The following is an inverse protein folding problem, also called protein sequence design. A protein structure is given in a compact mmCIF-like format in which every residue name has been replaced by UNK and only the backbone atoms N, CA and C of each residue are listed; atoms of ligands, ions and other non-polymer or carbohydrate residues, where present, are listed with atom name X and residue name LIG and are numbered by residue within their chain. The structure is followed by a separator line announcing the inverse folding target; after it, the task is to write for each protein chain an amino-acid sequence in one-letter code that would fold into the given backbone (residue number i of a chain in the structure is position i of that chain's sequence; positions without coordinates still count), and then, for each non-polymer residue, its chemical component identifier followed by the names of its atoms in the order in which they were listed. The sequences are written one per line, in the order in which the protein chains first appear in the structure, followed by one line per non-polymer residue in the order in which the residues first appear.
data_IF_393880726480
#
_entry.id   IF_393880726480
#
_cell.length_a   1.000
_cell.length_b   1.000
_cell.length_c   1.000
_cell.angle_alpha   90.00
_cell.angle_beta   90.00
_cell.angle_gamma   90.00
#
_symmetry.space_group_name_H-M   'P 1'
#
loop_
_entity.id
_entity.type
_entity.pdbx_description
1 polymer ?
#
# COMPACT_ATOMS: atom_id res chain seq x y z
N UNK A 1 -19.10 -22.42 -3.41
CA UNK A 1 -18.60 -22.94 -1.97
C UNK A 1 -17.13 -23.10 -2.59
N UNK A 2 -15.86 -21.96 -2.47
CA UNK A 2 -15.08 -21.96 -2.66
C UNK A 2 -13.93 -23.05 -2.26
N UNK A 3 -13.62 -23.82 -3.09
CA UNK A 3 -12.59 -25.15 -3.32
C UNK A 3 -11.85 -24.88 -2.12
N UNK A 4 -11.79 -26.26 -1.13
CA UNK A 4 -11.05 -26.11 -0.57
C UNK A 4 -9.78 -26.84 -0.48
N UNK A 5 -9.00 -25.44 -1.25
CA UNK A 5 -7.20 -25.46 -1.47
C UNK A 5 -6.71 -24.21 -1.38
N UNK A 6 -7.33 -23.22 -0.26
CA UNK A 6 -6.87 -21.96 0.09
C UNK A 6 -6.77 -22.10 1.88
N UNK A 7 -5.01 -22.86 2.00
CA UNK A 7 -4.86 -22.97 3.43
C UNK A 7 -4.44 -21.95 3.62
N UNK A 8 -4.89 -20.49 3.95
CA UNK A 8 -3.69 -19.23 5.12
C UNK A 8 -4.47 -17.85 4.20
N UNK A 9 -5.39 -17.42 3.74
CA UNK A 9 -6.13 -15.97 3.47
C UNK A 9 -5.59 -15.20 4.47
N UNK A 10 -5.78 -15.40 6.07
CA UNK A 10 -5.38 -14.26 6.23
C UNK A 10 -3.43 -14.07 6.58
N UNK A 11 -2.91 -15.24 6.60
CA UNK A 11 -1.36 -15.03 6.25
C UNK A 11 -1.03 -14.49 4.79
N UNK A 12 -1.58 -14.72 3.52
CA UNK A 12 -1.34 -13.73 2.54
C UNK A 12 -2.15 -12.35 2.54
N UNK A 13 -3.22 -12.19 3.53
CA UNK A 13 -3.36 -11.19 3.62
C UNK A 13 -2.33 -9.92 4.61
N UNK A 14 -1.71 -10.42 5.43
CA UNK A 14 -0.56 -10.44 6.55
C UNK A 14 0.39 -10.03 5.32
N UNK A 15 0.77 -10.69 4.56
CA UNK A 15 2.22 -10.60 3.64
C UNK A 15 1.86 -9.48 2.79
N UNK A 16 0.26 -9.10 2.26
CA UNK A 16 0.17 -8.19 1.61
C UNK A 16 0.51 -6.50 2.06
N UNK A 17 -0.19 -6.80 3.25
CA UNK A 17 -0.02 -5.42 4.08
C UNK A 17 1.57 -5.52 4.58
N UNK A 18 2.23 -6.26 4.92
CA UNK A 18 3.78 -6.18 5.38
C UNK A 18 4.04 -5.35 3.77
N UNK A 19 4.00 -6.20 2.81
CA UNK A 19 4.56 -5.49 1.09
C UNK A 19 3.97 -3.76 1.38
N UNK A 20 2.98 -3.61 1.82
CA UNK A 20 2.09 -2.54 0.83
C UNK A 20 3.18 -1.20 2.29
N UNK A 21 3.22 -1.93 3.41
CA UNK A 21 4.06 -1.07 4.20
C UNK A 21 5.44 -0.76 3.94
N UNK A 22 6.07 -1.67 3.00
CA UNK A 22 7.68 -1.14 2.47
C UNK A 22 7.47 -0.35 1.24
N UNK A 23 5.96 -0.69 0.21
CA UNK A 23 6.22 0.34 -0.60
C UNK A 23 5.96 1.91 -0.37
N UNK A 24 4.31 1.94 0.39
CA UNK A 24 4.52 3.40 1.08
C UNK A 24 5.43 3.78 1.54
N UNK A 25 6.51 3.29 2.47
CA UNK A 25 7.53 3.82 3.13
C UNK A 25 8.39 4.32 1.92
N UNK A 26 8.57 3.72 0.81
CA UNK A 26 9.77 3.81 -0.10
C UNK A 26 9.32 4.92 -0.99
N UNK A 27 7.84 5.17 -1.50
CA UNK A 27 7.25 6.34 -2.11
C UNK A 27 7.16 7.40 -0.92
N UNK A 28 7.30 7.50 -0.01
CA UNK A 28 6.93 8.71 1.04
C UNK A 28 8.70 9.07 0.56
N UNK A 29 9.60 8.50 0.51
CA UNK A 29 10.87 8.93 0.53
C UNK A 29 11.10 9.52 -0.91
N UNK A 30 10.77 8.66 -1.94
CA UNK A 30 10.72 9.47 -3.42
C UNK A 30 9.73 10.64 -3.57
N UNK A 31 8.45 10.67 -2.75
CA UNK A 31 7.90 11.93 -2.58
C UNK A 31 8.55 13.17 -2.26
N UNK A 32 9.21 13.10 -1.03
CA UNK A 32 10.62 13.99 -0.58
C UNK A 32 11.12 13.92 -1.47
N UNK A 33 12.19 13.69 -1.92
CA UNK A 33 13.11 14.06 -3.49
C UNK A 33 12.63 14.72 -4.02
N UNK A 34 11.14 14.38 -4.87
CA UNK A 34 10.78 15.35 -6.31
C UNK A 34 10.04 16.31 -5.40
N UNK A 35 9.74 16.79 -4.44
CA UNK A 35 9.52 17.50 -3.31
C UNK A 35 10.77 18.65 -3.59
N UNK A 36 12.00 17.94 -2.90
CA UNK A 36 13.31 19.11 -3.08
C UNK A 36 13.71 19.67 -4.60
N UNK A 37 13.01 18.85 -5.79
CA UNK A 37 13.94 19.55 -6.83
C UNK A 37 12.17 19.92 -7.63
N UNK A 38 11.35 20.49 -7.14
CA UNK A 38 9.88 20.79 -7.51
C UNK A 38 9.11 19.85 -8.53
N UNK A 39 9.02 18.86 -8.23
CA UNK A 39 8.86 18.01 -9.74
C UNK A 39 7.27 17.81 -8.85
N UNK A 40 6.82 19.28 -9.50
CA UNK A 40 5.02 18.81 -9.02
C UNK A 40 4.28 17.71 -9.72
N UNK A 41 4.93 17.23 -11.16
CA UNK A 41 3.92 15.99 -11.45
C UNK A 41 3.96 14.62 -10.35
N UNK A 42 5.30 14.61 -10.33
CA UNK A 42 5.89 12.95 -9.52
C UNK A 42 4.72 13.49 -8.45
N UNK A 43 5.27 14.53 -7.36
CA UNK A 43 4.47 14.61 -6.22
C UNK A 43 2.82 14.58 -6.08
N UNK A 44 1.97 15.39 -7.28
CA UNK A 44 0.84 14.80 -7.56
C UNK A 44 0.46 13.57 -7.27
N UNK A 45 0.84 12.60 -8.67
CA UNK A 45 1.32 11.46 -8.88
C UNK A 45 1.19 10.73 -7.64
N UNK A 46 2.13 10.41 -6.95
CA UNK A 46 2.83 9.31 -5.95
C UNK A 46 1.93 9.89 -4.53
N UNK A 47 1.24 11.28 -4.73
CA UNK A 47 -0.19 11.44 -3.17
C UNK A 47 -0.66 10.78 -3.57
N UNK A 48 -1.70 11.18 -4.75
CA UNK A 48 -2.75 10.52 -5.19
C UNK A 48 -2.52 8.90 -4.91
N UNK A 49 -1.37 8.45 -5.52
CA UNK A 49 -1.19 6.64 -4.82
C UNK A 49 -1.09 6.06 -3.81
N UNK A 50 -0.34 6.98 -2.95
CA UNK A 50 -0.05 6.04 -1.43
C UNK A 50 -1.41 6.45 -0.82
N UNK A 51 -2.36 8.06 -1.40
CA UNK A 51 -3.81 7.78 -0.56
C UNK A 51 -4.89 6.52 -0.98
N UNK A 52 -4.41 6.06 -1.80
CA UNK A 52 -5.38 4.83 -2.57
C UNK A 52 -4.84 3.60 -1.43
N UNK A 53 -3.38 3.08 -1.79
CA UNK A 53 -2.97 2.37 -0.80
C UNK A 53 -2.98 2.34 0.59
N UNK A 54 -3.36 3.31 1.42
CA UNK A 54 -3.77 3.56 2.85
C UNK A 54 -5.20 3.24 2.78
N UNK A 55 -6.14 3.27 2.02
CA UNK A 55 -7.54 2.93 1.74
C UNK A 55 -7.26 1.44 1.51
N UNK A 56 -6.62 0.81 0.65
CA UNK A 56 -6.66 -0.48 0.57
C UNK A 56 -5.85 -1.03 1.99
N UNK A 57 -5.18 -0.91 2.90
CA UNK A 57 -4.38 -1.05 3.74
C UNK A 57 -5.30 -0.95 4.83
N UNK A 58 -6.27 0.12 5.28
CA UNK A 58 -7.58 0.34 6.04
C UNK A 58 -8.43 -0.93 5.78
N UNK A 59 -8.98 -1.17 4.71
CA UNK A 59 -9.70 -1.98 3.99
C UNK A 59 -9.39 -3.90 4.55
N UNK A 60 -8.21 -4.08 4.02
CA UNK A 60 -7.73 -5.38 4.83
C UNK A 60 -7.15 -5.17 5.94
N UNK A 61 -7.16 -3.85 6.69
CA UNK A 61 -6.93 -4.80 8.11
C UNK A 61 -8.27 -4.52 8.87
N UNK A 62 -9.85 -4.16 8.09
CA UNK A 62 -11.05 -4.26 8.96
C UNK A 62 -11.22 -5.65 8.25
N UNK A 63 -10.96 -6.02 7.34
CA UNK A 63 -11.43 -7.15 6.66
C UNK A 63 -10.66 -8.62 7.98
N UNK A 64 -9.29 -8.35 8.34
CA UNK A 64 -8.69 -9.14 9.49
C UNK A 64 -9.23 -9.00 10.75
N UNK A 65 -9.86 -8.33 11.44
CA UNK A 65 -10.14 -7.77 12.33
C UNK A 65 -12.14 -8.62 12.77
#
# INVERSE_FOLDING_TARGET
KETGVVTGTDEAIKNILDTLKLLIASERELLALASEIDDEVTVALLSDYISGQEKEVWMLTSFLS
#
